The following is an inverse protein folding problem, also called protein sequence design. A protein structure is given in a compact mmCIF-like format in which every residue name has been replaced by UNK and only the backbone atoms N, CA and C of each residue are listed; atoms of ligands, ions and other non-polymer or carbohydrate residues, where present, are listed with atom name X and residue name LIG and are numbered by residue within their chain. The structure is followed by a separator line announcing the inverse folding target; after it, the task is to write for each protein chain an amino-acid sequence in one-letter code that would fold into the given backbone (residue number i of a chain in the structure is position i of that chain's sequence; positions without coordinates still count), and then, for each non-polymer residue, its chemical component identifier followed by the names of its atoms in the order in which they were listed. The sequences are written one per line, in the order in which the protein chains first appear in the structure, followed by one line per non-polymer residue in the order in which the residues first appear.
data_IF_930474689907
#
_entry.id   IF_930474689907
#
_cell.length_a   1.000
_cell.length_b   1.000
_cell.length_c   1.000
_cell.angle_alpha   90.00
_cell.angle_beta   90.00
_cell.angle_gamma   90.00
#
_symmetry.space_group_name_H-M   'P 1'
#
loop_
_entity.id
_entity.type
_entity.pdbx_description
1 polymer ?
#
# COMPACT_ATOMS: atom_id res chain seq x y z
N UNK A 1 -37.04 23.45 44.17
CA UNK A 1 -36.00 23.83 43.73
C UNK A 1 -35.06 22.53 43.62
N UNK A 2 -33.82 22.33 42.69
CA UNK A 2 -32.51 21.18 42.46
C UNK A 2 -32.65 20.46 42.15
N UNK A 3 -33.18 19.28 41.51
CA UNK A 3 -32.84 17.85 41.57
C UNK A 3 -32.32 17.58 40.26
N UNK A 4 -32.57 18.07 38.61
CA UNK A 4 -32.51 18.05 36.99
C UNK A 4 -31.37 18.35 36.39
N UNK A 5 -30.22 18.67 37.26
CA UNK A 5 -29.01 19.53 36.17
C UNK A 5 -27.84 18.11 36.46
N UNK A 6 -28.23 17.23 36.14
CA UNK A 6 -27.24 16.18 36.49
C UNK A 6 -27.23 14.87 34.99
N UNK A 7 -27.75 15.35 34.17
CA UNK A 7 -27.58 14.62 32.57
C UNK A 7 -26.94 15.45 31.76
N UNK A 8 -26.48 16.45 31.62
CA UNK A 8 -25.79 17.28 30.79
C UNK A 8 -24.43 16.55 30.09
N UNK A 9 -23.24 16.04 30.94
CA UNK A 9 -21.74 16.30 31.13
C UNK A 9 -21.09 14.30 30.84
N UNK A 10 -22.19 13.86 30.02
CA UNK A 10 -21.26 12.40 30.06
C UNK A 10 -21.54 11.52 28.93
N UNK A 11 -21.93 12.10 27.49
CA UNK A 11 -22.05 11.77 25.53
C UNK A 11 -20.25 12.73 25.19
N UNK A 12 -19.35 12.42 25.66
CA UNK A 12 -18.74 12.39 24.73
C UNK A 12 -17.63 11.46 25.03
N UNK A 13 -16.83 11.51 23.72
CA UNK A 13 -15.95 10.16 23.78
C UNK A 13 -16.10 8.73 23.51
N UNK A 14 -16.72 8.18 22.25
CA UNK A 14 -16.30 7.06 22.02
C UNK A 14 -16.76 7.48 20.45
N UNK A 15 -16.06 8.19 19.76
CA UNK A 15 -14.46 7.59 19.11
C UNK A 15 -14.52 5.90 19.10
N UNK A 16 -14.19 5.08 18.22
CA UNK A 16 -13.15 4.38 17.57
C UNK A 16 -13.80 4.11 16.30
N UNK A 17 -13.13 4.45 14.60
CA UNK A 17 -13.64 4.09 13.39
C UNK A 17 -13.20 2.29 13.13
N UNK A 18 -14.63 2.11 13.03
CA UNK A 18 -14.20 0.58 12.42
C UNK A 18 -14.56 0.87 10.72
N UNK A 19 -13.34 1.11 10.07
CA UNK A 19 -13.04 0.83 8.66
C UNK A 19 -12.23 -0.15 8.54
N UNK A 20 -13.52 -0.79 8.11
CA UNK A 20 -13.39 -2.57 7.67
C UNK A 20 -12.80 -2.57 6.08
N UNK A 21 -11.89 -3.03 6.45
CA UNK A 21 -10.91 -3.44 5.46
C UNK A 21 -10.80 -5.14 5.48
N UNK A 22 -11.31 -5.58 4.58
CA UNK A 22 -11.02 -7.22 3.80
C UNK A 22 -11.50 -7.12 2.47
N UNK A 23 -10.22 -6.14 2.05
CA UNK A 23 -10.27 -6.66 0.60
C UNK A 23 -9.61 -8.07 -0.02
N UNK A 24 -9.97 -8.41 -0.97
CA UNK A 24 -10.40 -9.78 -1.35
C UNK A 24 -9.19 -10.17 -1.61
N UNK A 25 -9.14 -11.76 -1.59
CA UNK A 25 -7.69 -12.25 -1.45
C UNK A 25 -7.94 -12.55 -3.27
N UNK A 26 -6.30 -12.35 -3.78
CA UNK A 26 -6.36 -12.32 -5.05
C UNK A 26 -5.34 -13.46 -4.89
N UNK A 27 -5.29 -14.60 -5.20
CA UNK A 27 -4.23 -15.63 -5.44
C UNK A 27 -3.09 -15.21 -6.59
N UNK A 28 -1.97 -15.04 -5.97
CA UNK A 28 -1.32 -14.71 -5.85
C UNK A 28 -0.63 -16.22 -6.66
N UNK A 29 -0.30 -16.38 -7.60
CA UNK A 29 0.76 -18.21 -8.11
C UNK A 29 1.93 -18.32 -7.49
N UNK A 30 1.94 -18.59 -6.58
CA UNK A 30 2.84 -19.41 -5.47
C UNK A 30 3.90 -20.73 -6.38
N UNK A 31 4.71 -19.81 -7.42
CA UNK A 31 5.58 -20.84 -7.86
C UNK A 31 6.53 -21.58 -6.57
N UNK A 32 6.62 -22.81 -6.70
CA UNK A 32 7.28 -23.33 -5.34
C UNK A 32 8.91 -23.96 -5.66
N UNK A 33 9.62 -23.16 -4.68
CA UNK A 33 11.26 -23.28 -5.26
C UNK A 33 11.73 -22.07 -4.47
N UNK A 34 12.24 -21.55 -3.31
CA UNK A 34 13.25 -21.15 -2.81
C UNK A 34 12.62 -21.10 -1.81
N UNK A 35 13.74 -21.28 -0.48
CA UNK A 35 14.01 -21.18 1.14
C UNK A 35 13.16 -19.88 1.40
N UNK A 36 12.09 -19.87 2.81
CA UNK A 36 11.54 -18.72 3.29
C UNK A 36 12.22 -18.03 3.19
N UNK A 37 12.28 -16.69 2.53
CA UNK A 37 13.06 -15.66 2.17
C UNK A 37 12.16 -14.51 2.77
N UNK A 38 11.83 -14.93 4.20
CA UNK A 38 11.36 -13.35 4.69
C UNK A 38 10.84 -12.65 3.90
N UNK A 39 9.63 -11.94 3.70
CA UNK A 39 9.13 -11.11 2.50
C UNK A 39 9.28 -9.97 3.53
N UNK A 40 9.28 -9.26 3.01
CA UNK A 40 9.66 -7.76 3.61
C UNK A 40 7.81 -6.89 3.87
N UNK A 41 7.21 -6.39 5.11
CA UNK A 41 6.04 -6.20 5.21
C UNK A 41 5.91 -4.69 5.03
N UNK A 42 5.26 -3.72 4.99
CA UNK A 42 4.55 -2.48 4.28
C UNK A 42 5.57 -1.40 5.06
N UNK A 43 6.07 -0.38 4.16
CA UNK A 43 7.55 0.34 4.84
C UNK A 43 9.07 -0.17 5.09
N UNK A 44 8.95 -1.30 5.30
CA UNK A 44 10.47 -2.39 4.99
C UNK A 44 11.02 -2.02 4.06
N UNK A 45 12.28 -1.93 4.13
CA UNK A 45 13.26 -2.37 2.82
C UNK A 45 13.19 -3.66 1.63
N UNK A 46 13.40 -3.53 0.55
CA UNK A 46 13.16 -4.06 -0.35
C UNK A 46 14.38 -3.71 -1.70
N UNK A 47 14.73 -5.37 -2.12
CA UNK A 47 15.88 -5.02 -3.23
C UNK A 47 15.55 -6.71 -3.91
N UNK A 48 16.45 -6.58 -4.78
CA UNK A 48 16.54 -8.18 -5.82
C UNK A 48 16.33 -9.02 -5.04
N UNK A 49 17.28 -9.21 -3.73
CA UNK A 49 17.33 -10.39 -2.84
C UNK A 49 16.40 -10.53 -1.46
N UNK A 50 15.25 -9.33 -1.55
CA UNK A 50 14.34 -9.38 -0.43
C UNK A 50 13.02 -8.87 -1.19
N UNK A 51 12.26 -9.36 -1.49
CA UNK A 51 10.82 -8.87 -1.85
C UNK A 51 10.29 -8.72 -1.14
N UNK A 52 8.65 -8.02 -1.45
CA UNK A 52 7.99 -7.53 -0.62
C UNK A 52 6.50 -8.75 -0.32
N UNK A 53 6.15 -8.67 0.70
CA UNK A 53 4.66 -9.24 1.23
C UNK A 53 3.42 -9.26 0.68
N UNK A 54 2.75 -10.07 -0.20
CA UNK A 54 1.54 -10.09 -0.45
C UNK A 54 1.41 -9.34 -1.73
N UNK A 55 0.56 -8.55 -1.97
CA UNK A 55 0.20 -7.49 -2.97
C UNK A 55 1.00 -6.11 -2.99
N UNK A 56 2.20 -5.94 -1.96
CA UNK A 56 2.96 -5.08 -1.81
C UNK A 56 3.88 -5.27 -2.38
N UNK A 57 4.16 -3.83 -3.18
CA UNK A 57 5.61 -3.46 -4.57
C UNK A 57 6.95 -2.66 -3.97
N UNK A 58 7.67 -3.17 -4.62
CA UNK A 58 9.10 -2.82 -4.08
C UNK A 58 8.93 -0.85 -5.00
N UNK A 59 8.31 0.25 -4.17
CA UNK A 59 8.48 1.07 -4.76
C UNK A 59 9.99 1.97 -4.73
N UNK A 60 10.89 2.53 -5.94
CA UNK A 60 11.72 3.06 -5.95
C UNK A 60 12.04 4.55 -6.49
N UNK A 61 12.28 5.25 -6.06
CA UNK A 61 12.09 6.80 -6.21
C UNK A 61 13.27 6.99 -7.42
N UNK A 62 14.28 6.38 -7.85
CA UNK A 62 14.39 6.49 -9.07
C UNK A 62 15.04 5.12 -9.61
N UNK A 63 14.88 4.94 -10.91
CA UNK A 63 15.48 3.65 -11.45
C UNK A 63 16.63 2.89 -11.41
N UNK A 64 17.85 3.57 -11.34
CA UNK A 64 19.03 2.97 -11.18
C UNK A 64 19.19 2.33 -9.23
N UNK A 65 18.44 3.04 -8.77
CA UNK A 65 18.02 2.41 -7.08
C UNK A 65 18.29 0.98 -7.15
N UNK A 66 19.08 0.60 -6.45
CA UNK A 66 18.57 -0.94 -6.38
C UNK A 66 17.77 -1.05 -4.99
N UNK A 67 17.57 -0.43 -4.22
CA UNK A 67 17.22 -0.80 -2.98
C UNK A 67 15.71 0.39 -2.87
N UNK A 68 14.21 0.16 -2.31
CA UNK A 68 13.32 0.85 -2.11
C UNK A 68 12.57 0.29 -1.32
N UNK A 69 11.34 0.48 -1.23
CA UNK A 69 10.52 0.32 0.03
C UNK A 69 9.37 -0.26 -0.28
N UNK A 70 8.99 -1.24 0.30
CA UNK A 70 7.56 -2.26 0.16
C UNK A 70 6.64 -1.01 0.36
N UNK A 71 5.55 -0.70 -0.80
CA UNK A 71 4.29 0.15 -0.52
C UNK A 71 3.51 -0.61 -1.15
N UNK A 72 1.94 -0.37 -0.61
CA UNK A 72 0.86 -0.33 -1.24
C UNK A 72 0.80 -0.26 -2.32
N UNK A 73 -0.04 -0.80 -3.31
CA UNK A 73 -0.87 0.10 -4.34
C UNK A 73 -0.72 1.91 -4.03
N UNK A 74 -0.82 2.50 -5.42
CA UNK A 74 -0.31 3.69 -5.30
C UNK A 74 -1.79 4.54 -6.06
N UNK A 75 -2.19 5.68 -5.62
CA UNK A 75 -3.30 6.24 -5.89
C UNK A 75 -3.22 6.94 -7.06
N UNK A 76 -4.04 7.93 -7.82
CA UNK A 76 -4.28 8.23 -9.07
C UNK A 76 -2.82 9.63 -9.00
N UNK A 77 -2.57 9.73 -10.09
CA UNK A 77 -1.70 10.53 -10.27
C UNK A 77 -0.02 10.07 -9.61
N UNK A 78 0.02 9.54 -8.88
CA UNK A 78 1.14 9.29 -8.08
C UNK A 78 2.19 8.16 -9.18
N UNK A 79 3.72 8.47 -8.91
CA UNK A 79 4.31 7.69 -9.65
C UNK A 79 4.66 6.31 -9.76
N UNK A 80 4.73 5.94 -10.80
CA UNK A 80 4.46 4.22 -11.39
C UNK A 80 5.85 3.72 -11.83
N UNK A 81 6.14 2.96 -11.85
CA UNK A 81 6.78 2.03 -13.59
C UNK A 81 6.53 0.93 -14.38
N UNK A 82 5.30 0.84 -12.90
CA UNK A 82 4.43 -0.65 -13.63
C UNK A 82 3.18 -0.50 -13.31
N UNK A 83 2.30 -1.08 -14.10
CA UNK A 83 0.51 -1.14 -13.73
C UNK A 83 0.70 -1.99 -12.95
N UNK A 84 1.16 -2.90 -11.94
CA UNK A 84 0.77 -3.18 -10.84
C UNK A 84 0.93 -2.10 -10.22
N UNK A 85 1.91 -1.25 -9.62
CA UNK A 85 1.96 -0.51 -9.18
C UNK A 85 0.72 0.66 -8.55
N UNK A 86 -0.37 0.61 -9.64
CA UNK A 86 -1.58 1.44 -9.48
C UNK A 86 -2.50 0.64 -8.92
N UNK A 87 -3.66 1.40 -7.94
CA UNK A 87 -4.53 0.97 -7.79
C UNK A 87 -5.74 0.66 -8.55
N UNK A 88 -5.63 1.17 -9.47
CA UNK A 88 -6.19 1.10 -10.80
C UNK A 88 -5.55 0.14 -11.86
N UNK A 89 -4.56 -0.71 -11.82
CA UNK A 89 -4.12 -1.36 -12.70
C UNK A 89 -3.42 -0.81 -13.68
N UNK A 90 -3.68 0.91 -14.05
CA UNK A 90 -2.61 1.38 -15.06
C UNK A 90 -2.05 2.62 -14.84
N UNK A 91 -0.59 2.24 -15.60
CA UNK A 91 0.79 3.36 -15.13
C UNK A 91 0.51 4.07 -16.78
N UNK A 92 0.20 5.05 -16.71
CA UNK A 92 0.42 6.15 -17.61
C UNK A 92 1.33 6.78 -17.89
N UNK A 93 2.72 6.28 -19.17
CA UNK A 93 4.07 6.75 -19.19
C UNK A 93 3.86 7.85 -20.71
N UNK A 94 4.17 8.93 -20.27
CA UNK A 94 4.67 10.16 -21.10
C UNK A 94 5.54 9.81 -22.61
N UNK A 95 5.10 8.77 -23.00
CA UNK A 95 6.56 8.36 -24.08
C UNK A 95 6.99 6.99 -23.75
N UNK A 96 7.40 6.41 -25.09
CA UNK A 96 7.77 5.31 -25.16
C UNK A 96 9.12 4.84 -24.35
N UNK A 97 9.99 5.56 -23.93
CA UNK A 97 11.18 5.95 -23.14
C UNK A 97 11.31 6.37 -22.10
N UNK A 98 10.06 6.57 -21.61
CA UNK A 98 10.07 6.95 -20.27
C UNK A 98 9.74 5.88 -19.32
N UNK A 99 10.81 5.45 -18.25
CA UNK A 99 11.06 4.57 -16.87
C UNK A 99 9.70 4.33 -16.53
N UNK A 100 9.68 5.86 -15.59
CA UNK A 100 7.88 6.26 -14.94
C UNK A 100 6.81 6.97 -15.15
N UNK A 101 5.87 6.87 -15.64
CA UNK A 101 4.48 7.19 -15.26
C UNK A 101 3.87 7.85 -14.30
N UNK A 102 2.40 7.92 -14.17
CA UNK A 102 1.77 8.39 -13.55
C UNK A 102 0.58 7.69 -13.32
N UNK A 103 -0.10 6.85 -12.19
CA UNK A 103 -1.25 5.88 -12.38
C UNK A 103 -2.39 6.75 -12.52
N UNK A 104 -3.23 5.86 -13.81
CA UNK A 104 -4.95 6.75 -14.08
C UNK A 104 -6.04 6.91 -13.32
#
# INVERSE_FOLDING_TARGET
MLQLVCTLTLVFAAVVMSADQTGESMKVHKRPGRGILECANAGADCWPGKRCCGTLYCHREKAYHVKGTCTACQSRNNRCSRDSQCCSGNCVKEGWFKVFGKCS
#
